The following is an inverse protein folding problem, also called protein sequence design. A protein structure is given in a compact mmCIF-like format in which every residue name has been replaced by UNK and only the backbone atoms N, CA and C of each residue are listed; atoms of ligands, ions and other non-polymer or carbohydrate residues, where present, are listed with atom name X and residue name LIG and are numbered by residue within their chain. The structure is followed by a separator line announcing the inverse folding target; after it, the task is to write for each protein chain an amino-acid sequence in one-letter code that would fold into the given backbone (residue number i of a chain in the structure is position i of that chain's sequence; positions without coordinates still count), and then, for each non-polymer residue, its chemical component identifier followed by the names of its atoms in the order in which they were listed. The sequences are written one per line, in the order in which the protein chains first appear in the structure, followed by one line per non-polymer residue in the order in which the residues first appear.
data_IF_066376265031
#
_entry.id   IF_066376265031
#
_cell.length_a   1.000
_cell.length_b   1.000
_cell.length_c   1.000
_cell.angle_alpha   90.00
_cell.angle_beta   90.00
_cell.angle_gamma   90.00
#
_symmetry.space_group_name_H-M   'P 1'
#
loop_
_entity.id
_entity.type
_entity.pdbx_description
1 polymer ?
#
# COMPACT_ATOMS: atom_id res chain seq x y z
N UNK A 1 13.31 0.44 25.82
CA UNK A 1 13.84 1.41 26.04
C UNK A 1 12.66 2.80 25.82
N UNK A 2 11.92 2.67 27.17
CA UNK A 2 10.68 2.96 27.25
C UNK A 2 9.57 3.85 26.23
N UNK A 3 8.55 3.11 26.78
CA UNK A 3 7.29 3.75 25.99
C UNK A 3 5.78 2.69 26.10
N UNK A 4 4.78 2.13 25.39
CA UNK A 4 3.73 1.63 25.52
C UNK A 4 4.44 0.24 24.38
N UNK A 5 5.40 0.22 23.68
CA UNK A 5 6.00 -1.02 22.42
C UNK A 5 6.55 -1.91 23.51
N UNK A 6 6.17 -2.62 23.33
CA UNK A 6 6.21 -4.13 23.90
C UNK A 6 6.39 -5.79 22.73
N UNK A 7 6.88 -6.76 23.40
CA UNK A 7 6.91 -7.35 21.95
C UNK A 7 5.07 -7.79 21.98
N UNK A 8 4.31 -7.80 23.06
CA UNK A 8 3.13 -8.03 22.89
C UNK A 8 2.38 -7.03 22.00
N UNK A 9 3.15 -6.38 21.64
CA UNK A 9 2.48 -5.04 20.53
C UNK A 9 2.64 -6.25 19.17
N UNK A 10 3.19 -6.58 18.99
CA UNK A 10 3.12 -7.66 17.66
C UNK A 10 2.08 -9.01 18.15
N UNK A 11 0.90 -9.07 16.87
CA UNK A 11 0.08 -10.45 17.19
C UNK A 11 0.89 -11.46 16.27
N UNK A 12 1.45 -12.19 17.25
CA UNK A 12 2.23 -13.46 17.07
C UNK A 12 0.96 -14.58 16.89
N UNK A 13 0.41 -14.64 17.69
CA UNK A 13 -0.84 -15.72 17.27
C UNK A 13 -2.03 -15.74 16.37
N UNK A 14 -1.53 -14.28 15.63
CA UNK A 14 -3.06 -14.43 14.20
C UNK A 14 -1.83 -14.89 12.83
N UNK A 15 -2.81 -15.94 12.46
CA UNK A 15 -1.55 -16.32 11.20
C UNK A 15 -1.51 -15.82 10.45
N UNK A 16 -3.19 -14.93 9.49
CA UNK A 16 -3.19 -14.34 9.17
C UNK A 16 -1.67 -13.25 9.15
N UNK A 17 -2.43 -12.69 10.00
CA UNK A 17 -0.96 -11.33 10.21
C UNK A 17 0.37 -11.71 9.95
N UNK A 18 0.94 -12.97 10.80
CA UNK A 18 2.07 -13.08 10.55
C UNK A 18 2.86 -13.80 9.32
N UNK A 19 2.06 -14.29 8.54
CA UNK A 19 2.01 -15.11 7.01
C UNK A 19 2.35 -13.92 6.32
N UNK A 20 1.53 -12.40 6.50
CA UNK A 20 1.26 -11.31 5.26
C UNK A 20 2.52 -10.78 5.88
N UNK A 21 2.94 -10.52 7.24
CA UNK A 21 4.24 -9.79 7.40
C UNK A 21 5.45 -10.49 6.78
N UNK A 22 5.36 -11.78 7.06
CA UNK A 22 6.29 -12.77 6.45
C UNK A 22 6.67 -12.11 5.11
N UNK A 23 5.69 -12.41 4.22
CA UNK A 23 5.82 -12.41 2.82
C UNK A 23 5.45 -11.06 2.47
N UNK A 24 5.86 -9.75 3.34
CA UNK A 24 6.13 -8.45 2.87
C UNK A 24 7.47 -8.31 2.81
N UNK A 25 8.17 -8.81 4.37
CA UNK A 25 9.56 -8.78 4.35
C UNK A 25 9.89 -9.57 3.34
N UNK A 26 9.36 -10.70 2.93
CA UNK A 26 10.50 -11.46 1.60
C UNK A 26 10.37 -10.64 0.49
N UNK A 27 9.07 -10.11 0.29
CA UNK A 27 8.88 -9.61 -0.60
C UNK A 27 10.22 -8.12 -1.04
N UNK A 28 10.16 -7.36 0.23
CA UNK A 28 11.03 -6.19 0.44
C UNK A 28 12.45 -6.75 0.12
N UNK A 29 12.83 -7.82 0.74
CA UNK A 29 14.28 -8.64 0.53
C UNK A 29 14.27 -8.56 -0.93
N UNK A 30 13.19 -9.35 -1.73
CA UNK A 30 13.55 -9.38 -3.13
C UNK A 30 14.38 -8.24 -3.86
N UNK A 31 12.48 -7.23 -3.67
CA UNK A 31 13.41 -5.91 -4.40
C UNK A 31 14.45 -5.47 -4.17
N UNK A 32 14.89 -5.35 -2.49
CA UNK A 32 16.02 -4.71 -2.16
C UNK A 32 17.33 -5.98 -3.38
N UNK A 33 17.16 -7.51 -3.18
CA UNK A 33 18.10 -7.86 -3.80
C UNK A 33 18.33 -7.51 -5.54
N UNK A 34 17.25 -7.54 -6.07
CA UNK A 34 16.87 -6.96 -7.38
C UNK A 34 17.80 -5.84 -7.67
N UNK A 35 17.31 -4.58 -6.82
CA UNK A 35 17.80 -3.71 -6.91
C UNK A 35 19.41 -3.83 -6.99
N UNK A 36 20.15 -4.26 -5.71
CA UNK A 36 20.92 -4.22 -5.66
C UNK A 36 22.14 -5.50 -6.82
N UNK A 37 21.56 -6.88 -7.14
CA UNK A 37 22.05 -7.66 -8.55
C UNK A 37 21.95 -6.66 -9.82
N UNK A 38 20.79 -5.77 -10.09
CA UNK A 38 21.31 -4.66 -11.66
C UNK A 38 21.63 -3.60 -10.96
N UNK A 39 22.56 -3.44 -10.24
CA UNK A 39 23.23 -2.45 -9.65
C UNK A 39 22.49 -0.80 -10.01
N UNK A 40 21.26 -0.91 -9.53
CA UNK A 40 20.55 -0.27 -9.88
C UNK A 40 20.28 1.03 -9.45
N UNK A 41 21.01 1.29 -8.10
CA UNK A 41 20.79 1.89 -6.73
C UNK A 41 21.07 3.37 -7.06
N UNK A 42 22.02 3.80 -7.80
CA UNK A 42 22.44 4.80 -8.36
C UNK A 42 21.58 5.60 -9.27
N UNK A 43 21.02 5.23 -10.42
CA UNK A 43 19.88 5.14 -11.02
C UNK A 43 18.66 5.43 -10.13
N UNK A 44 17.87 4.93 -9.16
CA UNK A 44 16.96 5.58 -8.60
C UNK A 44 17.26 6.68 -7.74
N UNK A 45 18.64 6.92 -6.81
CA UNK A 45 18.73 8.27 -6.44
C UNK A 45 18.40 9.39 -7.12
N UNK A 46 19.28 8.87 -8.38
CA UNK A 46 19.60 10.46 -9.46
C UNK A 46 18.55 10.94 -10.09
N UNK A 47 17.56 9.68 -10.49
CA UNK A 47 16.95 9.98 -11.65
C UNK A 47 15.40 10.07 -11.37
N UNK A 48 14.86 9.23 -9.81
CA UNK A 48 13.50 9.27 -9.43
C UNK A 48 13.20 9.87 -8.19
N UNK A 49 14.07 9.48 -7.01
CA UNK A 49 13.70 9.66 -6.00
C UNK A 49 13.94 11.06 -5.67
N UNK A 50 15.20 12.05 -6.40
CA UNK A 50 15.43 13.26 -6.40
C UNK A 50 15.03 14.20 -7.35
N UNK A 51 13.60 13.81 -8.38
CA UNK A 51 13.44 14.31 -9.57
C UNK A 51 12.61 14.96 -8.88
N UNK A 52 12.82 16.28 -9.72
CA UNK A 52 11.53 17.34 -9.65
C UNK A 52 10.75 17.56 -10.63
N UNK A 53 11.10 17.06 -11.94
CA UNK A 53 9.80 16.52 -12.99
C UNK A 53 8.78 15.85 -12.51
N UNK A 54 7.98 16.74 -13.03
CA UNK A 54 6.40 16.70 -12.53
C UNK A 54 5.73 15.32 -13.03
N UNK A 55 6.17 15.02 -14.29
CA UNK A 55 5.74 13.92 -15.20
C UNK A 55 6.26 12.50 -14.13
N UNK A 56 8.44 11.92 -13.58
CA UNK A 56 8.28 11.23 -12.67
C UNK A 56 7.85 11.23 -11.74
N UNK A 57 7.11 12.50 -10.84
CA UNK A 57 6.62 12.85 -9.35
C UNK A 57 4.90 11.65 -9.97
N UNK A 58 4.33 12.41 -10.98
CA UNK A 58 3.23 11.50 -11.11
C UNK A 58 3.11 10.31 -11.43
N UNK A 59 3.70 9.76 -12.65
CA UNK A 59 4.11 8.46 -12.29
C UNK A 59 4.21 7.58 -10.72
N UNK A 60 5.68 7.73 -9.83
CA UNK A 60 5.60 7.45 -8.53
C UNK A 60 4.08 7.78 -7.82
N UNK A 61 3.69 8.56 -8.22
CA UNK A 61 2.24 9.02 -7.49
C UNK A 61 1.06 7.45 -7.71
N UNK A 62 1.25 7.56 -8.90
CA UNK A 62 0.52 6.29 -9.76
C UNK A 62 0.71 5.12 -9.19
N UNK A 63 2.10 4.54 -8.93
CA UNK A 63 2.65 3.83 -8.74
C UNK A 63 2.31 3.24 -6.85
N UNK A 64 2.41 3.92 -6.19
CA UNK A 64 2.56 4.10 -4.87
C UNK A 64 0.56 4.00 -4.97
N UNK A 65 -0.32 4.05 -5.46
CA UNK A 65 -1.92 4.32 -5.68
C UNK A 65 -2.15 2.67 -6.07
N UNK A 66 -1.36 2.31 -7.22
CA UNK A 66 -1.74 0.64 -7.46
C UNK A 66 -1.30 -0.19 -6.48
N UNK A 67 0.01 -0.01 -5.97
CA UNK A 67 0.47 -0.86 -4.79
C UNK A 67 -0.30 -0.59 -3.51
N UNK A 68 -0.94 0.39 -3.40
CA UNK A 68 -1.62 0.85 -2.29
C UNK A 68 -3.13 -0.39 -2.46
N UNK A 69 -3.57 -0.13 -4.03
CA UNK A 69 -4.84 -0.89 -4.49
C UNK A 69 -4.88 -2.10 -4.49
N UNK A 70 -3.77 -3.02 -4.27
CA UNK A 70 -3.81 -4.39 -3.71
C UNK A 70 -3.93 -4.19 -2.22
N UNK A 71 -3.89 -4.26 -1.17
CA UNK A 71 -3.75 -3.92 -0.15
C UNK A 71 -5.33 -3.46 0.41
N UNK A 72 -5.89 -2.10 -0.34
CA UNK A 72 -7.31 -2.08 -0.28
C UNK A 72 -8.10 -3.05 -0.75
N UNK A 73 -7.73 -3.52 -2.22
CA UNK A 73 -8.58 -4.86 -2.07
C UNK A 73 -8.55 -6.09 -1.69
N UNK A 74 -7.69 -6.57 -0.80
CA UNK A 74 -7.13 -7.77 -0.33
C UNK A 74 -8.28 -7.52 0.60
N UNK A 75 -8.26 -6.32 1.57
CA UNK A 75 -9.03 -5.94 2.83
C UNK A 75 -10.68 -6.38 2.38
N UNK A 76 -11.35 -5.97 1.21
CA UNK A 76 -12.52 -6.03 0.78
C UNK A 76 -13.09 -7.11 0.52
N UNK A 77 -11.73 -8.15 -0.33
CA UNK A 77 -11.95 -9.81 -0.36
C UNK A 77 -12.41 -10.36 0.99
N UNK A 78 -11.13 -9.86 1.89
CA UNK A 78 -12.11 -10.66 3.04
C UNK A 78 -12.94 -9.92 4.03
N UNK A 79 -13.41 -8.85 3.52
CA UNK A 79 -14.66 -8.45 4.27
C UNK A 79 -15.90 -9.09 3.80
N UNK A 80 -15.88 -9.46 2.26
CA UNK A 80 -16.79 -9.81 1.52
C UNK A 80 -17.28 -11.09 1.88
N UNK A 81 -16.25 -12.02 1.88
CA UNK A 81 -15.73 -13.60 2.06
C UNK A 81 -16.27 -13.52 3.52
N UNK A 82 -15.68 -12.73 4.97
CA UNK A 82 -16.63 -12.97 5.43
C UNK A 82 -17.94 -12.61 6.30
N UNK A 83 -18.46 -12.17 5.25
CA UNK A 83 -20.00 -11.37 5.06
C UNK A 83 -20.71 -12.53 4.46
N UNK A 84 -20.39 -12.91 3.63
CA UNK A 84 -21.14 -14.15 2.69
C UNK A 84 -21.33 -15.63 3.74
N UNK A 85 -19.69 -15.66 4.31
CA UNK A 85 -19.73 -17.05 5.41
C UNK A 85 -20.82 -16.68 6.79
N UNK A 86 -20.77 -15.56 7.43
CA UNK A 86 -21.54 -14.94 8.34
C UNK A 86 -23.19 -15.00 8.24
N UNK A 87 -23.52 -15.23 6.83
CA UNK A 87 -24.97 -14.96 5.98
C UNK A 87 -25.17 -16.58 6.06
N UNK A 88 -24.41 -17.49 6.10
CA UNK A 88 -24.76 -18.79 6.17
C UNK A 88 -24.71 -19.21 7.46
N UNK A 89 -24.98 -18.54 8.95
CA UNK A 89 -24.55 -18.87 10.31
C UNK A 89 -23.34 -19.02 10.76
N UNK A 90 -22.32 -19.65 10.08
CA UNK A 90 -20.94 -19.35 10.38
C UNK A 90 -20.22 -18.03 11.38
N UNK A 91 -19.78 -18.60 12.12
CA UNK A 91 -18.84 -17.54 12.85
C UNK A 91 -18.01 -17.09 12.07
N UNK A 92 -17.39 -17.73 10.77
CA UNK A 92 -16.13 -17.17 9.98
C UNK A 92 -15.09 -16.92 10.56
N UNK A 93 -14.27 -16.20 10.24
CA UNK A 93 -12.64 -15.95 10.52
C UNK A 93 -12.08 -15.02 10.53
N UNK A 94 -13.00 -13.80 10.58
CA UNK A 94 -12.59 -12.75 11.08
C UNK A 94 -13.34 -12.03 12.77
N UNK A 95 -13.19 -12.22 13.73
CA UNK A 95 -13.86 -11.87 15.37
C UNK A 95 -13.72 -10.22 14.82
N UNK A 96 -15.13 -9.49 15.37
CA UNK A 96 -15.49 -8.09 15.37
C UNK A 96 -14.28 -7.25 15.36
N UNK A 97 -13.24 -7.30 16.10
CA UNK A 97 -12.02 -6.76 16.32
C UNK A 97 -11.39 -6.93 15.47
N UNK A 98 -11.12 -7.60 14.83
CA UNK A 98 -10.36 -7.84 13.01
C UNK A 98 -11.30 -7.00 11.96
N UNK A 99 -12.41 -7.78 11.60
CA UNK A 99 -12.95 -7.15 10.98
C UNK A 99 -13.45 -5.40 11.18
N UNK A 100 -13.58 -4.77 12.20
CA UNK A 100 -13.81 -3.27 12.20
C UNK A 100 -12.46 -2.51 11.91
N UNK A 101 -10.78 -3.10 12.37
CA UNK A 101 -9.51 -2.79 12.06
C UNK A 101 -9.89 -2.70 10.35
N UNK A 102 -9.95 -3.90 9.92
CA UNK A 102 -9.67 -3.95 8.33
C UNK A 102 -10.75 -3.16 7.40
N UNK A 103 -12.03 -2.87 7.91
CA UNK A 103 -13.23 -1.83 7.22
C UNK A 103 -12.01 -0.25 7.08
N UNK A 104 -11.68 -0.40 8.80
CA UNK A 104 -11.50 1.38 8.81
C UNK A 104 -10.17 1.26 7.98
N UNK A 105 -9.35 0.52 8.53
CA UNK A 105 -7.91 0.43 7.01
C UNK A 105 -8.34 0.76 5.90
N UNK A 106 -9.22 -0.11 5.46
CA UNK A 106 -9.77 0.00 4.12
C UNK A 106 -9.87 0.98 3.60
N UNK A 107 -11.21 1.75 4.42
CA UNK A 107 -11.67 2.84 4.15
C UNK A 107 -10.62 4.11 3.85
N UNK A 108 -9.72 4.55 4.91
CA UNK A 108 -8.38 5.20 4.89
C UNK A 108 -7.79 4.63 3.28
N UNK A 109 -7.46 3.33 3.39
CA UNK A 109 -6.80 3.77 2.21
C UNK A 109 -6.85 3.73 0.60
N UNK A 110 -8.56 3.36 0.68
CA UNK A 110 -8.68 3.57 -1.19
C UNK A 110 -9.23 5.29 -0.86
N UNK A 111 -9.06 6.23 0.04
CA UNK A 111 -9.69 7.74 -0.38
C UNK A 111 -8.10 8.34 -0.16
N UNK A 112 -6.98 8.02 0.65
CA UNK A 112 -6.31 8.72 1.66
C UNK A 112 -4.98 8.17 0.16
N UNK A 113 -5.05 7.17 -0.04
CA UNK A 113 -3.70 6.71 -0.35
C UNK A 113 -4.17 5.75 -2.02
N UNK A 114 -5.25 5.50 -2.22
CA UNK A 114 -5.47 4.94 -3.46
C UNK A 114 -6.02 6.14 -4.77
N UNK A 115 -7.43 6.78 -4.27
CA UNK A 115 -7.54 7.70 -4.71
C UNK A 115 -7.39 9.03 -5.35
N UNK A 116 -6.74 9.51 -3.61
CA UNK A 116 -5.96 11.15 -3.77
C UNK A 116 -4.82 10.53 -4.37
N UNK A 117 -3.93 10.06 -4.10
CA UNK A 117 -2.50 10.17 -4.77
C UNK A 117 -2.78 9.80 -6.31
N UNK A 118 -3.42 8.78 -6.78
CA UNK A 118 -4.24 8.32 -8.10
C UNK A 118 -4.55 9.41 -8.81
N UNK A 119 -5.31 10.39 -8.49
CA UNK A 119 -5.79 11.82 -9.16
C UNK A 119 -4.64 12.90 -9.59
N UNK A 120 -3.92 12.80 -8.03
CA UNK A 120 -2.64 13.67 -7.98
C UNK A 120 -1.80 13.84 -9.13
N UNK A 121 -1.57 12.22 -9.03
CA UNK A 121 -0.52 12.03 -9.72
C UNK A 121 -0.65 11.98 -12.00
N UNK A 122 -2.36 11.68 -11.79
CA UNK A 122 -2.48 12.17 -13.37
C UNK A 122 -2.75 13.42 -13.44
N UNK A 123 -3.17 14.45 -12.61
CA UNK A 123 -2.65 15.59 -12.68
C UNK A 123 -1.59 16.34 -13.00
N UNK A 124 -0.35 15.81 -12.17
CA UNK A 124 0.88 16.13 -12.32
C UNK A 124 1.35 15.80 -13.80
N UNK A 125 0.93 14.63 -14.18
CA UNK A 125 1.74 14.93 -15.36
C UNK A 125 0.71 15.68 -16.49
N UNK A 126 -0.86 15.17 -16.56
CA UNK A 126 -1.69 15.64 -17.67
C UNK A 126 -1.61 17.06 -17.75
N UNK A 127 -1.73 17.96 -16.65
CA UNK A 127 -2.21 19.35 -16.52
C UNK A 127 -0.98 20.43 -17.32
N UNK A 128 0.25 20.33 -16.55
CA UNK A 128 0.90 21.61 -17.23
C UNK A 128 1.52 21.03 -18.74
N UNK A 129 1.55 20.00 -19.19
CA UNK A 129 0.96 19.56 -21.14
C UNK A 129 0.09 19.86 -21.42
N UNK A 130 -1.31 20.52 -20.62
CA UNK A 130 -2.83 20.15 -21.44
C UNK A 130 -2.11 22.53 -21.49
N UNK A 131 -1.60 22.91 -20.54
CA UNK A 131 -1.56 24.39 -20.81
C UNK A 131 -0.12 24.86 -21.12
N UNK A 132 0.54 24.05 -21.75
CA UNK A 132 1.80 24.27 -22.75
C UNK A 132 3.26 24.97 -21.46
N UNK A 133 3.16 24.30 -20.26
CA UNK A 133 3.83 24.95 -19.07
C UNK A 133 4.81 23.52 -19.67
N UNK A 134 6.03 24.21 -19.02
CA UNK A 134 7.61 23.40 -18.92
C UNK A 134 7.67 22.41 -17.74
N UNK A 135 7.02 22.79 -16.88
CA UNK A 135 7.28 22.49 -15.76
C UNK A 135 6.08 22.74 -14.51
N UNK A 136 5.93 22.42 -13.29
CA UNK A 136 4.74 23.25 -12.18
C UNK A 136 4.94 24.42 -11.51
#
# INVERSE_FOLDING_TARGET
MLGKLTLDAVPYHEPIIVVTVAAIILGGLAVAGAITYFGKWQYLWSEWLTSVDHKKLGIMYIIVAFVMLLRGFADAVMMRSQQVIASMGDPGFLPPHHYDQIFTAHGVIMIFFVAMPFVIGLMNIAVPLQIGARDV
#
